data_IF_217915508030
#
_entry.id   IF_217915508030
#
_cell.length_a   1.000
_cell.length_b   1.000
_cell.length_c   1.000
_cell.angle_alpha   90.00
_cell.angle_beta   90.00
_cell.angle_gamma   90.00
#
_symmetry.space_group_name_H-M   'P 1'
#
loop_
_entity.id
_entity.type
_entity.pdbx_description
1 polymer ?
#
# COMPACT_ATOMS: atom_id res chain seq x y z
N UNK A 1 -19.84 -17.63 -9.26
CA UNK A 1 -18.30 -17.12 -9.13
C UNK A 1 -18.01 -15.97 -9.78
N UNK A 2 -18.27 -15.53 -10.71
CA UNK A 2 -18.11 -14.22 -11.37
C UNK A 2 -19.22 -12.90 -11.11
N UNK A 3 -20.34 -13.79 -10.91
CA UNK A 3 -21.19 -12.63 -10.68
C UNK A 3 -21.61 -12.49 -9.04
N UNK A 4 -20.87 -13.59 -8.43
CA UNK A 4 -21.63 -13.36 -6.58
C UNK A 4 -20.22 -12.96 -6.28
N UNK A 5 -18.98 -13.17 -6.13
CA UNK A 5 -17.66 -12.47 -5.79
C UNK A 5 -17.91 -10.94 -6.01
N UNK A 6 -18.16 -10.22 -6.56
CA UNK A 6 -18.11 -8.53 -5.93
C UNK A 6 -19.13 -8.61 -5.31
N UNK A 7 -20.20 -9.05 -5.21
CA UNK A 7 -21.47 -8.90 -4.43
C UNK A 7 -20.80 -8.92 -2.61
N UNK A 8 -19.87 -9.79 -2.54
CA UNK A 8 -18.98 -10.33 -1.07
C UNK A 8 -18.11 -9.10 -1.05
N UNK A 9 -18.01 -7.98 -1.77
CA UNK A 9 -17.70 -6.70 -0.66
C UNK A 9 -19.22 -5.80 0.28
N UNK A 10 -19.85 -5.99 -0.52
CA UNK A 10 -21.17 -5.72 -0.03
C UNK A 10 -21.53 -6.62 0.86
N UNK A 11 -21.66 -7.67 1.40
CA UNK A 11 -21.69 -8.49 1.93
C UNK A 11 -20.97 -8.67 3.28
N UNK A 12 -19.15 -8.21 3.14
CA UNK A 12 -18.82 -8.08 3.79
C UNK A 12 -18.58 -6.14 4.48
N UNK A 13 -19.12 -5.30 3.93
CA UNK A 13 -19.73 -4.45 4.62
C UNK A 13 -20.90 -4.29 5.28
N UNK A 14 -21.67 -5.01 5.07
CA UNK A 14 -23.09 -5.13 6.04
C UNK A 14 -22.74 -6.06 7.11
N UNK A 15 -21.67 -7.18 6.79
CA UNK A 15 -21.36 -7.78 8.02
C UNK A 15 -20.52 -6.76 9.00
N UNK A 16 -19.74 -6.02 8.81
CA UNK A 16 -19.27 -4.59 9.29
C UNK A 16 -19.97 -3.67 10.16
N UNK A 17 -21.00 -3.32 8.99
CA UNK A 17 -21.92 -2.24 9.99
C UNK A 17 -22.99 -2.91 10.98
N UNK A 18 -23.14 -4.35 10.50
CA UNK A 18 -23.85 -4.58 11.60
C UNK A 18 -22.89 -4.99 13.12
N UNK A 19 -21.93 -5.15 12.68
CA UNK A 19 -20.95 -5.42 13.64
C UNK A 19 -20.75 -3.89 15.08
N UNK A 20 -20.57 -2.83 14.01
CA UNK A 20 -20.44 -1.25 14.03
C UNK A 20 -21.91 -0.22 14.86
N UNK A 21 -22.61 -0.55 14.59
CA UNK A 21 -24.06 0.17 14.52
C UNK A 21 -24.29 0.91 12.89
N UNK A 22 -23.39 0.86 12.42
CA UNK A 22 -23.59 1.70 10.73
C UNK A 22 -25.04 1.05 9.81
N UNK A 23 -24.73 1.69 9.79
CA UNK A 23 -26.34 1.72 7.91
C UNK A 23 -25.02 1.32 6.66
N UNK A 24 -25.52 0.36 5.95
CA UNK A 24 -24.85 -0.45 4.35
C UNK A 24 -25.29 1.03 3.75
N UNK A 25 -26.58 1.59 3.57
CA UNK A 25 -26.63 2.81 2.59
C UNK A 25 -25.63 4.38 3.13
N UNK A 26 -25.40 4.59 4.27
CA UNK A 26 -23.88 5.43 4.34
C UNK A 26 -22.83 4.76 3.44
N UNK A 27 -22.52 3.84 3.57
CA UNK A 27 -21.56 3.28 2.25
C UNK A 27 -21.89 2.67 1.03
N UNK A 28 -22.66 2.51 0.52
CA UNK A 28 -23.47 2.14 -0.75
C UNK A 28 -24.45 2.47 -1.34
N UNK A 29 -25.15 3.85 -1.01
CA UNK A 29 -25.81 4.39 -1.29
C UNK A 29 -25.80 5.86 -0.70
N UNK A 30 -24.70 6.14 -0.83
CA UNK A 30 -24.09 7.61 -0.66
C UNK A 30 -23.26 8.56 -1.32
N UNK A 31 -23.16 9.77 -1.69
CA UNK A 31 -22.86 10.70 -2.75
C UNK A 31 -21.12 11.05 -1.81
N UNK A 32 -21.32 11.14 -0.22
CA UNK A 32 -20.72 11.43 0.60
C UNK A 32 -19.16 10.51 0.65
N UNK A 33 -19.75 9.11 0.40
CA UNK A 33 -18.67 7.86 0.67
C UNK A 33 -18.02 7.57 -0.30
N UNK A 34 -16.52 7.61 -0.72
CA UNK A 34 -15.90 7.08 -2.12
C UNK A 34 -15.47 5.58 -2.04
N UNK A 35 -16.18 4.89 -2.92
CA UNK A 35 -15.67 3.26 -2.74
C UNK A 35 -14.24 2.92 -3.75
N UNK A 36 -13.40 2.98 -3.47
CA UNK A 36 -12.06 2.31 -3.93
C UNK A 36 -12.18 1.12 -4.29
N UNK A 37 -11.68 0.59 -5.77
CA UNK A 37 -11.21 -1.41 -5.81
C UNK A 37 -9.96 -1.03 -5.88
N UNK A 38 -9.09 -1.90 -5.41
CA UNK A 38 -7.56 -2.07 -5.73
C UNK A 38 -7.80 -3.65 -6.45
N UNK A 39 -7.14 -3.90 -7.54
CA UNK A 39 -7.41 -5.04 -8.76
C UNK A 39 -6.39 -5.37 -9.14
N UNK A 40 -5.99 -6.68 -9.56
CA UNK A 40 -5.18 -7.06 -10.26
C UNK A 40 -5.36 -6.64 -11.83
N UNK A 41 -4.50 -6.62 -12.50
CA UNK A 41 -5.12 -6.61 -14.23
C UNK A 41 -6.09 -7.40 -15.11
N UNK A 42 -6.14 -8.82 -14.58
CA UNK A 42 -6.83 -9.67 -15.30
C UNK A 42 -7.98 -9.56 -14.86
N UNK A 43 -8.74 -8.93 -13.86
CA UNK A 43 -9.92 -8.82 -13.12
C UNK A 43 -10.65 -7.30 -13.82
N UNK A 44 -10.35 -6.58 -14.39
CA UNK A 44 -10.22 -5.37 -14.65
C UNK A 44 -11.58 -4.91 -15.42
N UNK A 45 -12.06 -6.10 -16.83
CA UNK A 45 -13.04 -6.25 -17.50
C UNK A 45 -14.47 -6.49 -16.50
N UNK A 46 -14.03 -7.05 -15.26
CA UNK A 46 -15.59 -7.49 -14.60
C UNK A 46 -15.52 -5.77 -13.37
N UNK A 47 -14.59 -5.65 -12.95
CA UNK A 47 -14.80 -4.35 -11.99
C UNK A 47 -15.03 -3.17 -13.01
N UNK A 48 -14.83 -2.67 -14.12
CA UNK A 48 -15.31 -1.76 -14.96
C UNK A 48 -16.32 -1.83 -15.82
N UNK A 49 -17.02 -2.75 -16.10
CA UNK A 49 -17.86 -3.21 -16.97
C UNK A 49 -19.22 -3.85 -16.27
N UNK A 50 -19.44 -5.16 -15.65
CA UNK A 50 -20.08 -5.95 -15.63
C UNK A 50 -20.44 -5.23 -14.06
N UNK A 51 -19.74 -5.03 -12.90
CA UNK A 51 -19.83 -4.59 -11.70
C UNK A 51 -20.34 -3.45 -11.86
N UNK A 52 -19.65 -2.38 -12.30
CA UNK A 52 -20.77 -1.08 -12.53
C UNK A 52 -22.29 -0.87 -12.87
N UNK A 53 -22.38 -2.18 -13.90
CA UNK A 53 -23.63 -1.92 -14.56
C UNK A 53 -24.54 -2.88 -13.48
N UNK A 54 -24.08 -3.81 -12.54
CA UNK A 54 -25.58 -4.32 -11.32
C UNK A 54 -24.92 -3.32 -10.90
N UNK A 55 -24.06 -2.67 -9.67
CA UNK A 55 -24.44 -1.68 -8.81
C UNK A 55 -25.54 -1.22 -9.54
N UNK A 56 -25.20 -0.09 -10.60
CA UNK A 56 -26.37 0.95 -11.19
C UNK A 56 -27.82 -0.04 -11.62
N UNK A 57 -27.57 -1.05 -11.88
CA UNK A 57 -29.05 -1.83 -11.76
C UNK A 57 -29.49 -2.07 -10.30
N UNK A 58 -29.36 -2.05 -9.41
CA UNK A 58 -29.13 -2.50 -7.80
C UNK A 58 -30.05 -0.92 -6.80
N UNK A 59 -29.37 0.47 -7.79
CA UNK A 59 -29.30 1.51 -7.46
C UNK A 59 -28.14 1.55 -6.19
N UNK A 60 -27.40 0.97 -6.45
CA UNK A 60 -26.15 1.22 -5.11
C UNK A 60 -24.61 2.38 -5.76
N UNK A 61 -24.32 2.87 -4.64
CA UNK A 61 -23.31 4.06 -5.44
C UNK A 61 -21.96 2.82 -6.31
N UNK A 62 -21.60 3.24 -7.63
CA UNK A 62 -20.73 3.34 -8.41
C UNK A 62 -18.79 3.58 -7.63
N UNK A 63 -17.83 2.52 -8.09
CA UNK A 63 -16.78 3.06 -7.59
C UNK A 63 -16.06 4.31 -8.19
N UNK A 64 -15.46 4.94 -7.41
CA UNK A 64 -15.27 6.53 -7.32
C UNK A 64 -13.83 6.11 -7.87
N UNK A 65 -13.09 5.14 -7.80
CA UNK A 65 -11.73 4.55 -8.73
C UNK A 65 -11.50 3.20 -8.62
N UNK A 66 -11.40 2.81 -9.63
CA UNK A 66 -10.51 1.33 -9.64
C UNK A 66 -8.88 1.30 -9.91
N UNK A 67 -8.60 1.20 -9.10
CA UNK A 67 -6.84 1.12 -9.03
C UNK A 67 -6.05 -0.22 -9.71
N UNK A 68 -5.91 -0.13 -10.65
CA UNK A 68 -5.09 -1.58 -10.92
C UNK A 68 -3.59 -1.80 -11.32
N UNK A 69 -3.01 -2.80 -10.37
CA UNK A 69 -1.58 -3.07 -10.70
C UNK A 69 -1.59 -4.08 -11.48
N UNK A 70 -0.33 -4.57 -12.16
CA UNK A 70 0.08 -5.64 -12.43
C UNK A 70 0.35 -6.74 -12.03
N UNK A 71 0.90 -8.13 -12.82
CA UNK A 71 1.52 -9.00 -11.75
C UNK A 71 2.71 -8.50 -11.24
N UNK A 72 3.05 -10.09 -9.99
CA UNK A 72 4.53 -9.76 -9.69
C UNK A 72 5.19 -10.89 -10.02
N UNK A 73 6.63 -10.51 -10.73
CA UNK A 73 7.92 -11.58 -10.84
C UNK A 73 8.65 -11.62 -9.92
N UNK A 74 9.38 -12.46 -9.86
CA UNK A 74 10.88 -12.49 -9.28
C UNK A 74 11.87 -13.26 -9.61
N UNK A 75 12.62 -12.42 -9.82
CA UNK A 75 13.78 -12.13 -10.61
C UNK A 75 14.09 -12.53 -12.41
N UNK A 76 12.70 -11.57 -12.44
CA UNK A 76 12.35 -11.26 -14.00
C UNK A 76 11.24 -12.88 -14.73
N UNK A 77 11.40 -13.58 -13.33
CA UNK A 77 10.20 -14.46 -14.25
C UNK A 77 9.04 -14.60 -13.73
N UNK A 78 7.72 -15.03 -14.16
CA UNK A 78 6.81 -15.16 -13.23
C UNK A 78 6.68 -16.27 -12.16
N UNK A 79 6.18 -15.84 -11.39
CA UNK A 79 6.21 -16.73 -10.34
C UNK A 79 5.42 -18.71 -10.66
N UNK A 80 6.16 -19.44 -10.35
CA UNK A 80 5.94 -20.87 -10.62
C UNK A 80 6.53 -21.90 -9.19
N UNK A 81 5.68 -22.58 -9.07
CA UNK A 81 6.03 -23.75 -8.13
C UNK A 81 6.81 -24.56 -8.41
N UNK A 82 6.88 -25.13 -9.55
CA UNK A 82 8.22 -26.07 -10.25
C UNK A 82 9.27 -25.40 -10.07
N UNK A 83 9.71 -23.90 -10.32
CA UNK A 83 11.14 -23.66 -10.50
C UNK A 83 11.25 -22.87 -8.91
N UNK A 84 10.55 -23.06 -7.94
CA UNK A 84 10.64 -22.44 -6.18
C UNK A 84 10.79 -20.91 -6.28
N UNK A 85 10.37 -20.50 -7.98
CA UNK A 85 10.06 -18.66 -7.69
C UNK A 85 8.42 -18.14 -6.88
N UNK A 86 7.90 -19.08 -6.26
CA UNK A 86 6.36 -18.71 -6.40
C UNK A 86 7.04 -19.01 -4.27
N UNK A 87 6.85 -17.56 -3.98
CA UNK A 87 7.22 -17.31 -2.59
C UNK A 87 5.53 -17.45 -1.76
N UNK A 88 5.50 -18.05 -1.00
CA UNK A 88 4.33 -17.67 -0.09
C UNK A 88 4.58 -16.85 0.86
N UNK A 89 3.24 -16.13 1.30
CA UNK A 89 3.11 -15.22 2.39
C UNK A 89 3.35 -15.79 3.49
N UNK A 90 2.92 -16.96 4.12
CA UNK A 90 3.44 -17.91 5.22
C UNK A 90 4.74 -17.99 5.09
N UNK A 91 5.17 -18.61 4.59
CA UNK A 91 6.99 -19.07 4.23
C UNK A 91 7.56 -17.83 4.54
N UNK A 92 6.96 -16.70 3.58
CA UNK A 92 7.88 -15.55 3.72
C UNK A 92 7.77 -15.23 4.69
N UNK A 93 6.90 -15.10 5.88
CA UNK A 93 6.59 -14.41 7.61
C UNK A 93 7.78 -15.56 8.53
N UNK A 94 7.83 -17.24 7.98
CA UNK A 94 9.06 -17.71 8.42
C UNK A 94 10.44 -17.34 8.62
N UNK A 95 10.60 -16.25 7.75
CA UNK A 95 11.89 -15.99 7.53
C UNK A 95 12.24 -14.87 7.52
N UNK A 96 11.42 -13.81 6.77
CA UNK A 96 11.28 -12.28 7.12
C UNK A 96 10.61 -11.44 7.90
N UNK A 97 10.75 -10.19 8.12
CA UNK A 97 9.85 -8.96 8.62
C UNK A 97 9.14 -8.68 7.31
N UNK A 98 7.38 -8.70 7.15
CA UNK A 98 6.61 -8.52 6.68
C UNK A 98 6.80 -6.49 6.21
N UNK A 99 7.43 -6.13 7.43
CA UNK A 99 8.18 -4.44 6.98
C UNK A 99 8.82 -4.30 6.02
N UNK A 100 9.63 -5.59 5.56
CA UNK A 100 10.96 -5.67 4.37
C UNK A 100 10.04 -5.55 3.17
N UNK A 101 8.78 -6.65 2.84
CA UNK A 101 8.46 -6.56 1.61
C UNK A 101 7.96 -5.66 0.95
N UNK A 102 6.96 -5.05 2.40
CA UNK A 102 6.04 -3.23 2.51
C UNK A 102 6.89 -2.25 1.84
N UNK A 103 7.95 -1.87 2.26
CA UNK A 103 8.82 -1.27 2.08
C UNK A 103 9.28 -1.04 0.37
N UNK A 104 9.51 -2.28 0.18
CA UNK A 104 9.88 -3.03 -1.34
C UNK A 104 9.52 -2.63 -2.28
N UNK A 105 7.87 -3.12 -2.26
CA UNK A 105 7.08 -2.86 -3.12
C UNK A 105 6.71 -0.81 -2.91
N UNK A 106 6.20 -0.80 -1.95
CA UNK A 106 5.96 0.48 -1.85
C UNK A 106 6.69 1.41 -2.53
N UNK A 107 7.83 1.17 -2.37
CA UNK A 107 9.04 1.57 -3.13
C UNK A 107 8.88 1.39 -5.06
N UNK A 108 8.19 0.73 -5.20
CA UNK A 108 8.36 0.40 -6.80
C UNK A 108 7.10 0.65 -7.51
N UNK A 109 6.21 0.49 -6.80
CA UNK A 109 4.44 0.99 -7.01
C UNK A 109 4.44 2.36 -7.58
N UNK A 110 3.84 2.52 -8.67
CA UNK A 110 3.25 4.09 -9.29
C UNK A 110 1.48 3.55 -9.77
N UNK A 111 1.35 4.58 -10.21
CA UNK A 111 -0.29 4.91 -11.07
C UNK A 111 -0.63 3.76 -11.68
N UNK A 112 0.60 3.13 -12.68
CA UNK A 112 0.40 2.35 -13.92
C UNK A 112 0.32 1.18 -13.01
N UNK A 113 -0.37 -0.16 -14.49
CA UNK A 113 -0.63 -1.14 -14.52
C UNK A 113 0.81 -2.07 -14.81
N UNK A 114 1.85 -1.97 -14.46
CA UNK A 114 3.32 -2.29 -14.66
C UNK A 114 3.32 -3.30 -13.88
N UNK A 115 4.13 -4.55 -14.16
CA UNK A 115 4.51 -5.35 -13.54
C UNK A 115 5.58 -5.08 -12.41
N UNK A 116 5.23 -6.08 -11.46
CA UNK A 116 6.58 -5.27 -10.48
C UNK A 116 7.55 -6.60 -10.46
N UNK A 117 8.73 -6.78 -10.17
CA UNK A 117 9.56 -7.88 -10.20
C UNK A 117 10.03 -7.40 -8.83
N UNK A 118 9.97 -8.76 -8.19
CA UNK A 118 10.87 -8.93 -7.08
C UNK A 118 12.16 -9.94 -7.12
N UNK A 119 13.09 -8.86 -7.64
CA UNK A 119 14.65 -9.33 -8.00
C UNK A 119 15.32 -9.23 -6.03
N UNK A 120 15.42 -10.31 -6.14
CA UNK A 120 15.70 -10.61 -4.49
C UNK A 120 17.55 -9.80 -3.83
N UNK A 121 18.30 -9.44 -4.99
CA UNK A 121 19.75 -8.80 -4.90
C UNK A 121 19.25 -7.35 -4.46
N UNK A 122 18.09 -6.60 -5.41
CA UNK A 122 17.72 -5.54 -5.21
C UNK A 122 17.06 -5.06 -3.78
N UNK A 123 15.79 -6.30 -3.57
CA UNK A 123 15.24 -5.68 -2.42
C UNK A 123 16.56 -5.99 -1.00
N UNK A 124 17.21 -6.93 -0.66
CA UNK A 124 18.81 -6.85 0.03
C UNK A 124 18.93 -5.83 -0.04
N UNK A 125 19.76 -5.16 -1.02
CA UNK A 125 20.57 -3.84 -1.35
C UNK A 125 19.31 -2.80 -0.62
N UNK A 126 18.09 -2.37 -1.12
CA UNK A 126 17.53 -1.59 -1.09
C UNK A 126 16.51 -1.27 0.58
N UNK A 127 16.57 -2.87 1.53
CA UNK A 127 16.13 -3.00 2.58
C UNK A 127 17.41 -1.91 3.04
N UNK A 128 18.67 -2.75 3.06
CA UNK A 128 19.78 -2.39 3.97
C UNK A 128 20.13 -1.01 3.63
N UNK A 129 20.01 -0.50 2.59
CA UNK A 129 20.99 0.78 2.43
C UNK A 129 19.44 1.66 2.77
N UNK A 130 18.22 1.79 2.28
CA UNK A 130 17.46 2.59 2.89
C UNK A 130 16.74 2.70 4.45
N UNK A 131 16.05 1.63 4.49
CA UNK A 131 15.82 1.26 5.98
C UNK A 131 16.88 1.06 7.15
N UNK A 132 17.67 0.68 7.12
CA UNK A 132 18.99 0.46 7.94
C UNK A 132 19.95 1.37 7.75
N UNK A 133 20.91 1.86 6.62
CA UNK A 133 21.86 2.59 6.29
C UNK A 133 21.32 4.10 6.55
N UNK A 134 20.25 4.64 6.27
CA UNK A 134 19.46 5.82 6.50
C UNK A 134 18.10 6.09 7.57
N UNK A 135 17.66 5.26 7.71
CA UNK A 135 16.07 5.70 8.34
C UNK A 135 16.55 5.30 10.09
N UNK A 136 16.85 4.15 10.17
CA UNK A 136 17.23 3.22 11.45
C UNK A 136 18.35 3.94 11.96
N UNK A 137 19.44 4.36 11.21
CA UNK A 137 20.77 4.89 11.19
C UNK A 137 20.79 6.12 12.02
N UNK A 138 19.84 6.97 11.80
CA UNK A 138 19.46 8.49 12.32
C UNK A 138 19.44 8.18 13.69
N UNK A 139 18.16 7.40 14.10
CA UNK A 139 17.83 6.83 15.66
C UNK A 139 18.95 5.99 16.54
N UNK A 140 19.49 5.25 15.88
CA UNK A 140 20.68 4.20 16.39
C UNK A 140 21.76 4.99 16.82
N UNK A 141 22.04 5.68 16.08
CA UNK A 141 23.44 6.87 15.74
C UNK A 141 23.65 7.73 17.04
N UNK A 142 21.94 8.07 17.41
CA UNK A 142 21.92 9.25 18.66
C UNK A 142 21.53 9.01 19.67
N UNK A 143 20.72 7.73 19.72
CA UNK A 143 20.50 7.08 20.78
C UNK A 143 21.20 6.86 21.78
N UNK A 144 22.04 6.55 21.97
CA UNK A 144 23.93 6.21 22.50
C UNK A 144 23.93 7.29 22.79
N UNK A 145 23.70 8.97 22.82
CA UNK A 145 24.41 10.08 23.39
C UNK A 145 23.18 9.87 24.04
N UNK A 146 21.93 10.49 23.88
CA UNK A 146 20.31 10.54 24.20
C UNK A 146 20.39 9.83 25.99
N UNK A 147 21.12 8.47 25.91
CA UNK A 147 20.79 7.34 26.89
C UNK A 147 21.76 8.17 28.13
N UNK A 148 23.02 8.99 27.47
CA UNK A 148 24.52 9.81 28.12
C UNK A 148 24.29 11.00 28.62
N UNK A 149 23.69 11.82 27.72
CA UNK A 149 23.63 12.89 27.71
C UNK A 149 22.17 13.61 28.34
N UNK A 150 21.05 13.00 28.05
CA UNK A 150 19.64 13.55 27.73
C UNK A 150 19.35 14.17 26.51
N UNK A 151 18.43 14.54 26.24
CA UNK A 151 17.62 15.51 25.31
C UNK A 151 17.94 17.29 25.60
N UNK A 152 18.29 18.04 24.55
CA UNK A 152 18.77 18.86 24.26
C UNK A 152 17.30 19.81 24.85
N UNK A 153 17.41 20.53 25.68
CA UNK A 153 16.40 21.63 26.51
C UNK A 153 15.51 22.55 25.14
N UNK A 154 16.29 22.27 24.59
CA UNK A 154 15.45 23.81 23.22
C UNK A 154 16.07 23.00 22.21
N UNK A 155 15.22 23.27 20.82
CA UNK A 155 16.24 22.37 19.88
C UNK A 155 16.88 23.61 19.28
N UNK A 156 18.09 23.08 18.66
CA UNK A 156 19.17 23.78 18.06
C UNK A 156 18.79 24.77 17.11
N UNK A 157 19.55 25.58 16.74
CA UNK A 157 19.44 26.16 15.19
C UNK A 157 20.29 25.34 14.44
N UNK A 158 19.51 24.99 13.42
CA UNK A 158 19.35 23.89 12.52
C UNK A 158 19.30 24.35 10.71
N UNK A 159 19.90 25.56 11.03
CA UNK A 159 19.79 26.50 9.20
C UNK A 159 18.34 26.19 8.55
N UNK A 160 17.16 25.70 9.06
CA UNK A 160 15.54 25.44 8.67
C UNK A 160 15.42 23.74 8.05
N UNK A 161 16.33 23.23 8.73
CA UNK A 161 16.15 21.88 8.22
C UNK A 161 15.05 21.37 8.50
N UNK A 162 14.88 21.21 9.63
CA UNK A 162 13.10 20.78 10.47
C UNK A 162 12.55 20.98 9.29
N UNK A 163 12.22 22.44 9.59
CA UNK A 163 11.01 23.27 8.45
C UNK A 163 10.87 23.07 7.06
N UNK A 164 12.20 22.85 6.80
CA UNK A 164 12.13 22.36 5.24
C UNK A 164 12.01 20.62 5.30
N UNK A 165 11.69 19.98 5.48
CA UNK A 165 11.26 18.51 6.14
C UNK A 165 10.07 18.14 6.31
N UNK A 166 9.42 19.38 7.36
CA UNK A 166 7.88 19.34 7.32
C UNK A 166 6.99 19.59 6.58
N UNK A 167 8.03 20.99 5.68
CA UNK A 167 7.44 21.24 4.54
C UNK A 167 6.98 20.57 3.07
N UNK A 168 7.78 19.33 3.43
CA UNK A 168 7.57 17.89 2.23
C UNK A 168 6.76 17.31 2.62
N UNK A 169 5.98 17.46 3.71
CA UNK A 169 4.69 16.43 4.15
C UNK A 169 3.84 16.69 2.94
N UNK A 170 3.30 17.82 2.61
CA UNK A 170 2.60 17.85 1.98
C UNK A 170 2.74 17.28 0.77
N UNK A 171 3.57 17.37 -0.12
CA UNK A 171 4.23 16.89 -1.13
C UNK A 171 4.02 14.80 -1.14
N UNK A 172 4.18 14.62 -0.23
CA UNK A 172 5.09 13.24 0.32
C UNK A 172 3.20 12.53 0.30
N UNK A 173 2.09 13.24 1.03
CA UNK A 173 0.86 13.05 1.53
C UNK A 173 -0.47 12.77 0.27
N UNK A 174 0.35 14.17 -0.84
CA UNK A 174 -0.26 13.85 -2.03
C UNK A 174 0.17 12.81 -2.95
N UNK A 175 1.08 12.70 -2.77
CA UNK A 175 2.31 11.38 -3.34
C UNK A 175 1.13 10.23 -3.12
N UNK A 176 1.13 9.73 -1.84
CA UNK A 176 0.49 8.32 -1.48
C UNK A 176 -1.56 8.73 -1.95
N UNK A 177 -2.02 10.17 -1.87
CA UNK A 177 -3.29 10.07 -2.15
C UNK A 177 -3.78 9.74 -3.43
N UNK A 178 -2.77 9.92 -4.64
CA UNK A 178 -2.72 9.29 -5.66
C UNK A 178 -2.09 8.55 -6.12
N UNK A 179 -1.80 7.43 -5.14
CA UNK A 179 -0.55 6.25 -5.30
C UNK A 179 -0.09 5.99 -6.19
N UNK A 180 1.19 7.20 -6.35
CA UNK A 180 2.22 7.77 -6.41
C UNK A 180 3.28 6.83 -5.15
N UNK A 181 2.93 5.72 -4.50
CA UNK A 181 3.81 5.34 -3.43
C UNK A 181 5.42 5.13 -3.13
N UNK A 182 5.98 5.57 -4.87
CA UNK A 182 7.65 4.68 -5.12
C UNK A 182 8.15 6.64 -5.40
N UNK A 183 6.92 7.34 -5.14
CA UNK A 183 7.66 9.40 -4.99
C UNK A 183 7.41 9.29 -3.82
N UNK A 184 6.56 9.27 -3.02
CA UNK A 184 6.88 9.20 -1.64
C UNK A 184 7.58 8.73 -0.98
N UNK A 185 8.13 7.58 -1.60
CA UNK A 185 9.35 7.18 -0.66
C UNK A 185 11.16 7.50 -1.09
#
# INVERSE_FOLDING_TARGET
>A
VWFDAPIGYIASSQQWCDRNGEKLEDWWQSSECEVRHFIGKDITYFHTLFWPAMLKTAGLSLPSRVHVHGFLTVNGEKMSKSKGTFVMASTYLEHLDPAYLRYFYASKLGPRPDDLDLNLEEFVSKVNSDLVGKVVNLASRSARFVEKVGLAQQYPEDGGLFAAAAAAGDEIAQAYEACETAKAI
#
